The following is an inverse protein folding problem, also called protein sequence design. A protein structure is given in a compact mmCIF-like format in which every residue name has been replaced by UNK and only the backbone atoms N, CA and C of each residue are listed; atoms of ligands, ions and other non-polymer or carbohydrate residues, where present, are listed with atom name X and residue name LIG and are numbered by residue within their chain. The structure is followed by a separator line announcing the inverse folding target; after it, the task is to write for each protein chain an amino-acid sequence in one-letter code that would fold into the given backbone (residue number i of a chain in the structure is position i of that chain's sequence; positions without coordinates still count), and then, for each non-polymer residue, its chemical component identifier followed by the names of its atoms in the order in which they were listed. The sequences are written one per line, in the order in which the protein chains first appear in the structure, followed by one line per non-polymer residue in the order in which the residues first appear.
data_IF_594101979353
#
_entry.id   IF_594101979353
#
_cell.length_a   1.000
_cell.length_b   1.000
_cell.length_c   1.000
_cell.angle_alpha   90.00
_cell.angle_beta   90.00
_cell.angle_gamma   90.00
#
_symmetry.space_group_name_H-M   'P 1'
#
loop_
_entity.id
_entity.type
_entity.pdbx_description
1 polymer ?
#
# COMPACT_ATOMS: atom_id res chain seq x y z
N UNK A 1 19.06 -16.96 16.23
CA UNK A 1 17.73 -16.86 16.93
C UNK A 1 16.78 -15.99 15.52
N UNK A 2 15.43 -16.30 15.57
CA UNK A 2 14.13 -15.80 14.70
C UNK A 2 14.01 -14.60 14.97
N UNK A 3 13.91 -13.27 14.45
CA UNK A 3 14.06 -12.11 14.93
C UNK A 3 12.59 -11.90 14.13
N UNK A 4 11.60 -11.98 13.12
CA UNK A 4 10.16 -12.31 12.79
C UNK A 4 10.08 -13.09 11.60
N UNK A 5 8.82 -13.54 11.61
CA UNK A 5 8.13 -14.45 10.21
C UNK A 5 7.24 -13.57 9.56
N UNK A 6 7.13 -13.32 8.63
CA UNK A 6 5.98 -12.55 7.90
C UNK A 6 5.89 -13.67 6.51
N UNK A 7 4.62 -13.63 6.10
CA UNK A 7 4.16 -14.52 5.26
C UNK A 7 5.44 -15.90 5.59
N UNK A 8 5.53 -15.79 3.89
CA UNK A 8 6.45 -17.25 3.67
C UNK A 8 8.05 -16.54 4.10
N UNK A 9 8.24 -15.98 4.81
CA UNK A 9 9.76 -15.61 4.97
C UNK A 9 10.13 -15.06 6.52
N UNK A 10 11.16 -15.78 6.83
CA UNK A 10 11.77 -15.66 8.17
C UNK A 10 13.10 -14.76 8.05
N UNK A 11 13.13 -13.35 8.96
CA UNK A 11 14.50 -13.04 9.25
C UNK A 11 14.93 -13.78 10.62
N UNK A 12 16.28 -14.12 10.52
CA UNK A 12 17.27 -14.77 11.40
C UNK A 12 18.51 -14.32 11.48
N UNK A 13 18.99 -13.78 13.29
CA UNK A 13 20.10 -13.61 13.36
C UNK A 13 20.83 -14.79 13.61
N UNK A 14 21.96 -15.04 13.32
CA UNK A 14 23.32 -16.04 13.35
C UNK A 14 24.42 -15.53 13.73
N UNK A 15 24.77 -15.90 14.79
CA UNK A 15 26.18 -15.35 15.09
C UNK A 15 25.61 -13.59 15.05
N UNK A 16 26.71 -12.67 14.64
CA UNK A 16 26.13 -11.26 14.03
C UNK A 16 25.65 -11.13 13.05
N UNK A 17 25.73 -11.86 11.91
CA UNK A 17 24.78 -11.62 10.93
C UNK A 17 23.47 -11.91 10.59
N UNK A 18 23.33 -11.52 9.51
CA UNK A 18 21.52 -11.12 9.36
C UNK A 18 21.50 -12.35 8.08
N UNK A 19 20.21 -12.96 8.27
CA UNK A 19 19.71 -14.23 7.49
C UNK A 19 18.31 -13.48 6.73
N UNK A 20 17.76 -14.46 5.38
CA UNK A 20 16.62 -13.90 4.96
C UNK A 20 15.72 -15.08 4.66
N UNK A 21 15.48 -15.78 5.75
CA UNK A 21 14.87 -17.85 5.40
C UNK A 21 13.52 -17.79 4.88
N UNK A 22 13.95 -17.63 3.39
CA UNK A 22 12.04 -18.32 2.82
C UNK A 22 11.86 -19.36 3.38
N UNK A 23 10.33 -19.65 3.33
CA UNK A 23 10.13 -21.41 3.10
C UNK A 23 10.41 -21.85 1.90
N UNK A 24 11.22 -22.70 2.00
CA UNK A 24 11.34 -23.62 1.04
C UNK A 24 12.42 -23.41 -0.14
N UNK A 25 13.76 -22.06 0.71
CA UNK A 25 14.16 -21.73 -0.34
C UNK A 25 16.14 -21.74 -0.08
N UNK A 26 17.08 -21.26 -0.20
CA UNK A 26 18.24 -21.00 0.05
C UNK A 26 18.08 -19.55 1.18
N UNK A 27 19.32 -19.69 2.07
CA UNK A 27 19.19 -18.49 3.28
C UNK A 27 20.15 -17.69 3.05
N UNK A 28 19.62 -16.15 1.87
CA UNK A 28 20.57 -16.02 1.50
C UNK A 28 20.79 -14.84 3.20
N UNK A 29 22.32 -14.23 2.94
CA UNK A 29 22.80 -12.86 3.94
C UNK A 29 22.36 -11.94 3.50
N UNK A 30 22.01 -11.29 4.62
CA UNK A 30 21.96 -9.77 3.93
C UNK A 30 23.48 -8.68 3.96
N UNK A 31 23.43 -8.21 2.89
CA UNK A 31 24.32 -7.57 2.22
C UNK A 31 24.45 -6.00 2.17
N UNK A 32 25.82 -5.41 2.24
CA UNK A 32 25.54 -4.03 2.21
C UNK A 32 27.02 -3.55 1.62
N UNK A 33 27.15 -3.06 0.34
CA UNK A 33 28.15 -2.55 -0.01
C UNK A 33 29.73 -3.58 -0.18
N UNK A 34 29.11 -5.11 -0.59
CA UNK A 34 30.23 -6.31 -0.78
C UNK A 34 29.95 -6.54 0.57
N UNK A 35 29.85 -6.58 1.94
CA UNK A 35 30.45 -6.70 3.31
C UNK A 35 28.87 -7.08 4.21
N UNK A 36 29.36 -8.27 4.47
CA UNK A 36 27.64 -9.08 5.42
C UNK A 36 27.11 -8.08 6.66
N UNK A 37 26.08 -7.52 6.58
CA UNK A 37 25.73 -6.47 7.85
C UNK A 37 25.45 -7.20 8.83
N UNK A 38 26.15 -6.70 10.34
CA UNK A 38 26.24 -7.32 10.98
C UNK A 38 25.82 -6.71 12.44
N UNK A 39 24.89 -7.28 13.43
CA UNK A 39 23.95 -6.55 14.43
C UNK A 39 25.63 -5.42 15.05
N UNK A 40 24.81 -4.43 15.13
CA UNK A 40 25.59 -2.98 15.80
C UNK A 40 26.67 -2.38 14.52
N UNK A 41 26.60 -2.85 13.44
CA UNK A 41 27.09 -2.26 12.27
C UNK A 41 26.87 -0.53 12.10
N UNK A 42 25.37 -0.24 12.61
CA UNK A 42 25.12 1.24 12.63
C UNK A 42 24.50 1.14 14.20
N UNK A 43 25.06 2.26 15.18
CA UNK A 43 24.42 2.71 16.44
C UNK A 43 22.60 2.72 16.13
N UNK A 44 22.24 1.89 17.01
CA UNK A 44 20.66 2.00 17.55
C UNK A 44 20.28 0.92 16.13
N UNK A 45 20.34 1.10 15.29
CA UNK A 45 19.66 0.14 14.20
C UNK A 45 19.78 -1.04 14.20
N UNK A 46 18.55 -2.23 14.04
CA UNK A 46 18.67 -2.98 13.74
C UNK A 46 17.14 -3.56 12.88
N UNK A 47 17.19 -4.94 11.99
CA UNK A 47 16.49 -5.40 10.82
C UNK A 47 15.54 -6.00 12.03
N UNK A 48 14.26 -5.67 12.01
CA UNK A 48 13.03 -6.29 12.12
C UNK A 48 12.34 -6.87 11.85
N UNK A 49 11.55 -6.99 10.44
CA UNK A 49 11.29 -7.48 9.30
C UNK A 49 11.85 -8.13 7.86
N UNK A 50 11.68 -9.14 7.57
CA UNK A 50 11.56 -9.29 5.62
C UNK A 50 10.42 -10.05 5.22
N UNK A 51 10.28 -9.34 3.71
CA UNK A 51 9.05 -10.09 3.15
C UNK A 51 9.84 -10.20 1.53
N UNK A 52 9.67 -11.87 1.35
CA UNK A 52 10.00 -12.09 0.05
C UNK A 52 9.02 -11.46 -0.83
N UNK A 53 9.66 -10.87 -2.56
CA UNK A 53 9.17 -10.25 -2.86
C UNK A 53 9.43 -11.02 -4.66
N UNK A 54 8.75 -10.49 -5.72
CA UNK A 54 8.79 -11.47 -6.89
C UNK A 54 11.10 -11.16 -7.42
N UNK A 55 11.38 -9.94 -6.57
CA UNK A 55 12.59 -10.00 -7.05
C UNK A 55 13.68 -10.35 -6.10
N UNK A 56 13.16 -10.17 -4.79
CA UNK A 56 13.80 -10.19 -3.73
C UNK A 56 13.53 -9.97 -2.45
N UNK A 57 13.85 -9.20 -1.26
CA UNK A 57 13.52 -8.90 -0.42
C UNK A 57 13.03 -7.51 -0.01
N UNK A 58 12.10 -7.10 0.67
CA UNK A 58 11.73 -5.84 1.60
C UNK A 58 12.27 -6.30 2.81
N UNK A 59 13.32 -5.04 3.51
CA UNK A 59 13.80 -5.85 5.19
C UNK A 59 13.54 -4.77 5.59
N UNK A 60 12.49 -4.32 6.80
CA UNK A 60 12.33 -3.52 7.57
C UNK A 60 13.50 -3.26 8.64
N UNK A 61 13.62 -1.87 8.80
CA UNK A 61 14.63 -1.73 9.62
C UNK A 61 14.26 -0.65 11.23
N UNK A 62 14.69 -1.11 11.73
CA UNK A 62 14.15 0.15 13.44
C UNK A 62 15.33 0.86 14.01
N UNK A 63 15.50 1.82 14.43
CA UNK A 63 16.25 2.83 15.25
C UNK A 63 15.77 2.77 16.64
N UNK A 64 16.53 1.88 17.30
CA UNK A 64 15.92 2.01 19.08
C UNK A 64 15.71 2.95 19.51
N UNK A 65 16.65 4.06 19.07
CA UNK A 65 17.05 5.42 19.72
C UNK A 65 16.24 6.43 19.43
N UNK A 66 16.07 6.29 18.10
CA UNK A 66 15.27 7.34 17.67
C UNK A 66 13.62 7.10 16.91
N UNK A 67 13.48 5.87 17.61
CA UNK A 67 12.11 5.17 16.68
C UNK A 67 11.80 5.32 15.25
N UNK A 68 12.74 6.09 14.38
CA UNK A 68 12.64 6.29 13.05
C UNK A 68 12.67 4.51 11.97
N UNK A 69 12.47 4.31 10.73
CA UNK A 69 12.03 3.37 9.95
C UNK A 69 12.65 3.53 8.91
N UNK A 70 13.50 2.58 8.26
CA UNK A 70 13.70 2.18 7.09
C UNK A 70 13.13 0.75 6.25
N UNK A 71 12.96 1.19 5.02
CA UNK A 71 12.58 0.04 4.28
C UNK A 71 13.86 -0.04 3.33
N UNK A 72 14.19 -1.79 3.21
CA UNK A 72 14.99 -1.65 1.77
C UNK A 72 14.62 -2.71 1.34
N UNK A 73 15.08 -2.52 0.07
CA UNK A 73 14.85 -3.96 -1.00
C UNK A 73 16.21 -4.17 -1.25
N UNK A 74 16.02 -5.64 -1.44
CA UNK A 74 17.56 -6.14 -1.41
C UNK A 74 17.48 -7.07 -3.20
N UNK A 75 18.27 -7.83 -3.37
CA UNK A 75 18.10 -8.43 -4.90
C UNK A 75 17.59 -9.83 -3.85
N UNK A 76 17.50 -11.34 -5.20
CA UNK A 76 17.13 -12.42 -4.61
C UNK A 76 18.44 -12.77 -3.32
N UNK A 77 19.69 -12.55 -3.28
CA UNK A 77 20.85 -12.89 -3.33
C UNK A 77 21.04 -12.23 -1.24
N UNK A 78 20.17 -11.35 -1.54
CA UNK A 78 19.72 -10.18 -0.01
C UNK A 78 20.86 -9.25 -0.33
N UNK A 79 21.00 -8.95 -1.45
CA UNK A 79 22.47 -7.55 -1.37
C UNK A 79 21.02 -6.36 -1.28
N UNK A 80 21.84 -5.66 -0.71
CA UNK A 80 21.01 -4.23 -0.56
C UNK A 80 21.46 -3.33 -2.04
N UNK A 81 19.49 -2.88 -2.64
CA UNK A 81 19.63 -2.26 -4.14
C UNK A 81 19.24 -0.82 -3.00
N UNK A 82 18.23 -0.27 -2.85
CA UNK A 82 17.84 0.88 -2.19
C UNK A 82 17.39 0.78 -1.37
N UNK A 83 16.67 1.86 -0.47
CA UNK A 83 15.95 2.31 0.32
C UNK A 83 14.47 2.59 -0.14
N UNK A 84 13.39 2.03 0.20
CA UNK A 84 11.92 1.98 -0.11
C UNK A 84 11.30 3.00 0.49
N UNK A 85 11.74 3.42 2.23
CA UNK A 85 12.01 4.15 2.81
C UNK A 85 12.89 4.50 4.02
N UNK A 86 13.25 5.83 4.33
CA UNK A 86 14.30 6.45 4.69
C UNK A 86 13.66 7.32 5.56
N UNK A 87 14.65 7.17 6.61
CA UNK A 87 14.57 8.32 7.93
C UNK A 87 13.05 8.85 8.51
N UNK A 88 12.08 7.65 8.41
CA UNK A 88 10.58 7.61 8.27
C UNK A 88 10.39 7.64 10.26
N UNK A 89 8.71 8.47 10.24
CA UNK A 89 8.75 8.87 12.10
C UNK A 89 7.36 7.29 11.53
N UNK A 90 7.95 6.36 12.78
CA UNK A 90 6.86 5.34 13.30
C UNK A 90 5.39 5.86 12.20
N UNK A 91 5.00 6.71 13.08
CA UNK A 91 3.40 7.48 12.84
C UNK A 91 3.55 8.44 11.18
N UNK A 92 4.60 8.06 10.31
CA UNK A 92 4.08 8.83 9.09
C UNK A 92 3.46 7.49 8.44
N UNK A 93 2.58 8.10 7.49
CA UNK A 93 1.37 7.58 6.82
C UNK A 93 2.01 6.16 5.51
N UNK A 94 3.39 6.72 5.34
CA UNK A 94 4.12 6.31 4.37
C UNK A 94 4.44 4.40 5.21
N UNK A 95 5.58 4.81 6.38
CA UNK A 95 5.94 3.74 7.49
C UNK A 95 4.80 3.01 7.93
N UNK A 96 3.58 3.74 8.17
CA UNK A 96 2.12 2.87 8.59
C UNK A 96 2.10 1.79 7.41
N UNK A 97 1.98 2.63 6.10
CA UNK A 97 1.76 1.83 4.44
C UNK A 97 2.16 0.84 4.82
N UNK A 98 3.69 0.01 4.87
CA UNK A 98 4.51 -0.76 5.06
C UNK A 98 3.65 -1.95 6.26
N UNK A 99 2.93 -1.49 7.11
CA UNK A 99 2.93 -2.31 8.13
C UNK A 99 1.94 -3.47 7.53
N UNK A 100 1.39 -3.33 6.11
CA UNK A 100 0.15 -4.22 5.91
C UNK A 100 1.31 -5.31 5.35
N UNK A 101 2.47 -4.69 4.54
CA UNK A 101 3.32 -5.55 3.90
C UNK A 101 4.10 -7.05 5.09
N UNK A 102 4.16 -6.16 5.87
CA UNK A 102 4.91 -7.40 7.18
C UNK A 102 4.02 -7.67 7.80
N UNK A 103 2.63 -7.22 7.85
CA UNK A 103 1.22 -7.75 8.37
C UNK A 103 1.82 -7.59 9.93
N UNK A 104 2.57 -6.70 10.25
CA UNK A 104 2.79 -6.24 11.65
C UNK A 104 2.48 -4.49 12.18
N UNK A 105 2.20 -4.42 13.06
CA UNK A 105 2.01 -2.76 13.87
C UNK A 105 3.54 -2.79 14.13
N UNK A 106 4.13 -1.58 13.91
CA UNK A 106 5.31 -1.53 13.78
C UNK A 106 5.18 0.08 14.53
N UNK A 107 4.49 0.63 14.88
CA UNK A 107 4.33 2.07 15.72
C UNK A 107 4.02 1.76 17.12
N UNK A 108 3.14 0.88 17.34
CA UNK A 108 2.42 0.07 18.67
C UNK A 108 1.31 0.52 18.48
N UNK A 109 0.52 1.04 17.67
CA UNK A 109 -0.98 1.66 18.05
C UNK A 109 -2.22 0.86 18.00
N UNK A 110 -1.95 -0.61 17.95
CA UNK A 110 -2.64 -1.52 17.93
C UNK A 110 -3.66 -1.47 16.62
N UNK A 111 -3.03 -0.87 15.29
CA UNK A 111 -3.48 -1.30 14.00
C UNK A 111 -2.30 -1.99 13.15
N UNK A 112 -3.00 -2.75 11.87
CA UNK A 112 -1.83 -2.82 11.05
C UNK A 112 -2.37 -1.95 9.71
N UNK A 113 -0.91 -1.24 9.32
CA UNK A 113 -1.95 -0.13 8.45
C UNK A 113 -2.14 1.06 8.89
N UNK A 114 -1.80 1.84 7.44
CA UNK A 114 -3.03 3.31 8.37
C UNK A 114 -4.67 3.10 8.94
N UNK A 115 -4.37 4.04 9.95
CA UNK A 115 -5.73 4.17 10.70
C UNK A 115 -6.87 4.17 9.94
N UNK A 116 -8.04 3.38 9.71
CA UNK A 116 -9.19 3.74 8.33
C UNK A 116 -9.58 4.94 9.14
N UNK A 117 -9.29 6.13 8.50
CA UNK A 117 -10.15 7.35 9.13
C UNK A 117 -12.14 6.81 8.89
N UNK A 118 -12.62 6.53 10.17
CA UNK A 118 -14.03 6.86 10.18
C UNK A 118 -13.88 7.77 9.89
N UNK A 119 -14.92 8.23 8.30
CA UNK A 119 -15.35 9.29 7.85
C UNK A 119 -15.92 10.44 8.99
N UNK A 120 -15.81 11.19 9.29
CA UNK A 120 -16.90 12.18 9.39
C UNK A 120 -17.16 12.22 7.99
N UNK A 121 -18.94 12.63 8.45
CA UNK A 121 -19.84 12.98 7.45
C UNK A 121 -19.77 13.97 6.26
N UNK A 122 -18.87 13.97 5.18
CA UNK A 122 -19.29 14.72 4.03
C UNK A 122 -18.53 15.80 4.11
N UNK A 123 -17.45 15.64 3.02
CA UNK A 123 -17.73 16.74 1.91
C UNK A 123 -17.41 16.47 0.61
N UNK A 124 -17.85 16.77 -0.75
CA UNK A 124 -17.84 16.11 -1.83
C UNK A 124 -16.33 16.64 -2.37
N UNK A 125 -15.36 16.41 -2.36
CA UNK A 125 -14.35 16.66 -3.30
C UNK A 125 -14.98 16.13 -4.72
N UNK A 126 -15.03 17.22 -5.54
CA UNK A 126 -15.35 17.12 -6.83
C UNK A 126 -14.42 16.50 -7.91
N UNK A 127 -14.49 15.15 -8.42
CA UNK A 127 -13.91 15.10 -8.73
C UNK A 127 -14.13 15.24 -10.57
N UNK A 128 -13.36 16.10 -11.29
CA UNK A 128 -13.51 16.42 -12.51
C UNK A 128 -13.39 14.99 -13.74
N UNK A 129 -14.14 14.17 -14.11
CA UNK A 129 -13.86 12.85 -15.06
C UNK A 129 -13.51 14.11 -16.33
N UNK A 130 -12.05 13.86 -16.67
CA UNK A 130 -11.78 14.41 -18.05
C UNK A 130 -11.89 13.23 -19.28
N UNK A 131 -12.98 12.37 -19.06
CA UNK A 131 -13.12 11.17 -20.28
C UNK A 131 -13.18 9.86 -19.98
N UNK A 132 -11.63 9.41 -19.50
CA UNK A 132 -11.74 8.16 -19.13
C UNK A 132 -11.07 7.72 -17.79
N UNK A 133 -10.66 8.76 -16.98
CA UNK A 133 -10.04 8.09 -15.68
C UNK A 133 -10.39 9.16 -14.66
N UNK A 134 -10.31 9.03 -12.76
CA UNK A 134 -10.67 9.50 -11.87
C UNK A 134 -9.21 10.21 -11.71
N UNK A 135 -9.08 11.38 -11.79
CA UNK A 135 -7.96 12.07 -11.36
C UNK A 135 -8.27 12.31 -9.68
N UNK A 136 -6.67 12.33 -8.98
CA UNK A 136 -7.08 12.32 -7.42
C UNK A 136 -5.67 13.33 -7.46
N UNK A 137 -5.91 14.66 -7.17
CA UNK A 137 -5.06 15.24 -7.17
C UNK A 137 -3.93 15.85 -5.73
N UNK A 138 -4.65 14.91 -4.82
CA UNK A 138 -3.99 15.05 -3.46
C UNK A 138 -4.86 12.95 -3.07
N UNK A 139 -4.23 12.32 -3.10
CA UNK A 139 -4.62 10.76 -2.91
C UNK A 139 -4.81 10.67 -1.41
N UNK A 140 -3.71 11.29 -0.70
CA UNK A 140 -3.36 11.42 0.79
C UNK A 140 -3.89 11.54 1.48
N UNK A 141 -5.35 12.42 0.97
CA UNK A 141 -6.37 12.81 1.97
C UNK A 141 -7.89 12.55 0.95
N UNK A 142 -7.75 11.44 0.66
CA UNK A 142 -9.26 10.90 -0.27
C UNK A 142 -10.02 9.95 0.64
N UNK A 143 -10.77 10.80 1.22
CA UNK A 143 -11.48 9.59 2.37
C UNK A 143 -13.18 9.16 1.75
N UNK A 144 -13.22 9.19 0.39
CA UNK A 144 -14.31 8.56 -0.04
C UNK A 144 -14.01 6.90 -0.57
N UNK A 145 -15.40 6.94 -1.04
CA UNK A 145 -15.61 5.08 -1.26
C UNK A 145 -15.35 5.01 -2.86
N UNK A 146 -14.51 3.56 -3.45
CA UNK A 146 -14.40 3.95 -5.25
C UNK A 146 -15.66 2.39 -5.11
N UNK A 147 -16.64 2.33 -5.73
CA UNK A 147 -17.95 1.33 -6.09
C UNK A 147 -17.73 1.05 -7.33
N UNK A 148 -17.68 -0.18 -7.23
CA UNK A 148 -18.24 -0.81 -9.13
C UNK A 148 -16.60 -0.68 -9.54
N UNK A 149 -15.41 -0.50 -9.49
CA UNK A 149 -14.27 -0.42 -9.78
C UNK A 149 -14.23 -1.66 -10.54
N UNK A 150 -13.64 -2.11 -11.75
CA UNK A 150 -13.72 -2.90 -12.83
C UNK A 150 -13.42 -2.72 -13.95
N UNK A 151 -13.47 -3.84 -15.02
CA UNK A 151 -12.77 -3.59 -16.10
C UNK A 151 -12.28 -4.98 -16.71
N UNK A 152 -12.21 -4.68 -18.20
CA UNK A 152 -11.75 -6.20 -19.08
C UNK A 152 -10.07 -5.94 -18.69
N UNK A 153 -9.73 -6.85 -20.03
CA UNK A 153 -8.52 -7.23 -20.19
C UNK A 153 -7.90 -6.09 -20.84
N UNK A 154 -8.51 -4.72 -20.89
CA UNK A 154 -7.69 -3.75 -21.78
C UNK A 154 -7.79 -2.56 -21.06
N UNK A 155 -6.81 -1.41 -21.10
CA UNK A 155 -7.00 -0.27 -20.43
C UNK A 155 -7.93 0.36 -20.50
N UNK A 156 -8.69 0.32 -22.23
CA UNK A 156 -9.43 1.23 -22.52
C UNK A 156 -11.02 0.81 -22.06
N UNK A 157 -10.93 -0.25 -21.62
CA UNK A 157 -12.22 -1.16 -21.13
C UNK A 157 -12.11 -1.16 -19.73
N UNK A 158 -11.46 -0.74 -19.22
CA UNK A 158 -11.13 -0.83 -17.38
C UNK A 158 -11.58 0.63 -17.11
N UNK A 159 -11.97 0.58 -15.52
CA UNK A 159 -12.17 1.67 -15.24
C UNK A 159 -10.42 2.37 -14.23
N UNK A 160 -10.05 3.51 -14.57
CA UNK A 160 -8.93 3.80 -14.51
C UNK A 160 -8.79 5.24 -13.06
N UNK A 161 -7.92 4.95 -12.38
CA UNK A 161 -7.63 6.32 -11.26
C UNK A 161 -6.31 6.34 -11.49
N UNK A 162 -5.96 7.99 -11.96
CA UNK A 162 -4.29 8.92 -11.78
C UNK A 162 -4.57 9.67 -10.77
N UNK A 163 -3.02 9.31 -9.96
CA UNK A 163 -2.56 9.18 -8.79
C UNK A 163 -1.60 10.10 -8.17
N UNK A 164 -1.89 11.62 -8.20
CA UNK A 164 -0.93 12.90 -8.66
C UNK A 164 0.28 12.50 -7.36
N UNK A 165 2.00 12.36 -7.79
CA UNK A 165 2.51 12.25 -7.33
C UNK A 165 3.18 10.73 -6.68
N UNK A 166 2.42 10.02 -6.97
CA UNK A 166 2.65 8.46 -6.70
C UNK A 166 3.79 8.20 -8.15
N UNK A 167 5.08 7.48 -7.76
CA UNK A 167 6.02 7.21 -8.64
C UNK A 167 5.76 5.71 -9.07
N UNK A 168 5.27 4.87 -10.00
CA UNK A 168 4.98 3.35 -9.94
C UNK A 168 6.26 2.59 -10.18
N UNK A 169 7.16 3.22 -10.68
CA UNK A 169 8.81 2.36 -10.27
C UNK A 169 8.91 2.09 -9.11
N UNK A 170 8.62 3.24 -7.86
CA UNK A 170 9.02 2.46 -6.52
C UNK A 170 7.53 2.33 -5.71
N UNK A 171 6.29 2.02 -6.27
CA UNK A 171 5.06 2.00 -5.87
C UNK A 171 5.05 0.68 -5.14
N UNK A 172 5.08 0.48 -3.85
CA UNK A 172 4.95 -0.61 -3.04
C UNK A 172 3.17 -0.25 -2.70
N UNK A 173 2.66 -1.62 -3.08
CA UNK A 173 1.06 -1.63 -2.93
C UNK A 173 0.60 -2.95 -1.95
N UNK A 174 -0.42 -2.90 -1.50
CA UNK A 174 -1.13 -3.93 -0.36
C UNK A 174 -2.42 -3.81 -0.44
N UNK A 175 -3.50 -4.71 -0.73
CA UNK A 175 -4.63 -4.74 -0.09
C UNK A 175 -5.21 -5.70 0.74
N UNK A 176 -5.96 -5.03 1.24
CA UNK A 176 -6.76 -6.01 2.62
C UNK A 176 -8.04 -6.04 2.26
N UNK A 177 -8.34 -7.48 1.89
CA UNK A 177 -9.62 -8.31 1.26
C UNK A 177 -10.47 -7.81 2.26
N UNK A 178 -10.29 -7.77 3.55
CA UNK A 178 -11.18 -7.96 4.88
C UNK A 178 -11.92 -6.33 5.01
N UNK A 179 -11.02 -5.85 4.79
CA UNK A 179 -11.79 -4.37 4.79
C UNK A 179 -11.90 -3.25 3.39
N UNK A 180 -11.54 -4.10 2.40
CA UNK A 180 -11.78 -3.14 1.09
C UNK A 180 -10.56 -2.66 0.51
N UNK A 181 -9.79 -2.18 1.52
CA UNK A 181 -8.34 -1.15 1.93
C UNK A 181 -6.98 -1.69 0.54
N UNK A 182 -6.95 -0.38 -0.21
CA UNK A 182 -6.08 -0.54 -0.98
C UNK A 182 -4.83 0.49 -0.20
N UNK A 183 -3.73 0.27 0.25
CA UNK A 183 -2.90 0.99 0.52
C UNK A 183 -1.52 0.80 -0.31
N UNK A 184 -0.94 2.41 -0.33
CA UNK A 184 0.00 2.68 -1.62
C UNK A 184 0.92 3.53 -0.96
N UNK A 185 2.41 3.54 -1.26
CA UNK A 185 3.57 3.95 -0.90
C UNK A 185 4.54 4.30 -2.21
N UNK A 186 5.15 4.97 -1.96
CA UNK A 186 6.60 5.46 -3.37
C UNK A 186 7.72 5.44 -1.81
N UNK A 187 7.77 5.93 -1.22
CA UNK A 187 8.49 6.18 -0.09
C UNK A 187 8.39 7.86 0.38
N UNK A 188 8.21 8.45 -0.49
CA UNK A 188 7.88 9.81 -0.38
C UNK A 188 6.62 10.10 -0.11
N UNK A 189 5.35 9.32 -1.26
CA UNK A 189 4.37 9.72 -0.98
C UNK A 189 3.16 8.68 0.12
N UNK A 190 2.22 8.22 0.62
CA UNK A 190 1.40 7.37 0.63
C UNK A 190 0.05 7.99 1.14
N UNK A 191 -1.04 6.74 0.08
CA UNK A 191 -2.31 6.85 0.49
C UNK A 191 -3.09 5.62 0.73
N UNK A 192 -4.14 5.75 1.31
CA UNK A 192 -5.14 4.56 1.51
C UNK A 192 -6.87 5.05 0.51
N UNK A 193 -6.59 3.52 -0.30
CA UNK A 193 -7.97 3.98 -1.04
C UNK A 193 -9.12 2.73 -0.16
N UNK A 194 -10.34 2.78 -0.60
CA UNK A 194 -11.33 2.14 0.14
C UNK A 194 -12.15 1.72 -0.93
N UNK A 195 -12.43 0.45 -1.47
CA UNK A 195 -13.23 -0.19 -2.84
C UNK A 195 -13.79 -0.81 -2.19
N UNK A 196 -14.93 -0.84 -2.52
CA UNK A 196 -16.16 -1.64 -2.06
C UNK A 196 -16.70 -2.29 -3.22
N UNK A 197 -17.15 -3.63 -3.69
CA UNK A 197 -17.97 -4.54 -4.22
C UNK A 197 -17.32 -5.15 -5.39
N UNK A 198 -17.41 -6.88 -5.61
CA UNK A 198 -16.39 -7.99 -5.90
C UNK A 198 -15.21 -7.83 -5.30
N UNK A 199 -14.78 -9.20 -6.28
CA UNK A 199 -13.30 -9.65 -5.73
C UNK A 199 -12.02 -9.39 -6.03
N UNK A 200 -11.89 -8.36 -5.44
CA UNK A 200 -10.39 -7.02 -5.90
C UNK A 200 -9.27 -7.98 -5.80
N UNK A 201 -8.98 -9.23 -5.09
CA UNK A 201 -7.78 -9.38 -4.78
C UNK A 201 -6.50 -9.94 -5.30
N UNK A 202 -6.64 -9.85 -7.19
CA UNK A 202 -5.60 -9.56 -7.79
C UNK A 202 -5.32 -8.74 -9.26
N UNK A 203 -6.16 -7.40 -9.27
CA UNK A 203 -6.44 -7.21 -10.07
C UNK A 203 -5.80 -6.03 -10.77
N UNK A 204 -4.96 -5.19 -9.65
CA UNK A 204 -4.60 -3.53 -10.30
C UNK A 204 -3.34 -3.41 -10.79
N UNK A 205 -3.38 -3.16 -11.88
CA UNK A 205 -2.55 -3.03 -13.01
C UNK A 205 -2.06 -1.32 -12.80
N UNK A 206 -1.09 -1.21 -12.14
CA UNK A 206 -0.14 -0.21 -12.47
C UNK A 206 0.19 0.80 -13.91
N UNK A 207 0.23 1.32 -14.32
CA UNK A 207 0.82 1.65 -15.86
C UNK A 207 1.40 2.97 -15.70
N UNK A 208 2.20 3.52 -16.40
CA UNK A 208 2.71 4.95 -16.31
C UNK A 208 1.82 5.56 -17.93
N UNK A 209 0.98 6.52 -17.92
CA UNK A 209 0.18 6.78 -18.82
C UNK A 209 0.61 8.71 -19.60
N UNK A 210 1.89 8.66 -18.90
CA UNK A 210 3.11 9.98 -18.94
C UNK A 210 2.09 11.30 -18.18
N UNK A 211 1.73 11.02 -17.58
CA UNK A 211 0.51 11.96 -16.82
C UNK A 211 1.06 11.67 -15.10
N UNK A 212 1.74 10.79 -14.64
CA UNK A 212 1.26 10.18 -13.22
C UNK A 212 0.77 8.39 -13.32
N UNK A 213 1.01 7.81 -12.88
CA UNK A 213 0.79 6.40 -13.56
C UNK A 213 -1.52 5.86 -12.44
N UNK A 214 -1.06 5.09 -13.77
CA UNK A 214 -2.99 4.95 -14.23
C UNK A 214 -3.19 3.76 -12.95
N UNK A 215 -3.93 3.43 -12.06
CA UNK A 215 -4.32 2.40 -11.70
C UNK A 215 -5.92 2.04 -12.42
N UNK A 216 -5.39 0.61 -12.80
CA UNK A 216 -6.62 -0.21 -13.82
C UNK A 216 -7.19 -1.37 -13.45
N UNK A 217 -8.22 -1.65 -13.64
CA UNK A 217 -8.53 -2.94 -13.34
C UNK A 217 -8.92 -4.18 -14.09
N UNK A 218 -7.51 -4.93 -14.67
CA UNK A 218 -7.77 -5.92 -15.60
C UNK A 218 -7.87 -7.20 -14.87
N UNK A 219 -9.09 -7.87 -15.14
CA UNK A 219 -9.20 -9.26 -15.00
C UNK A 219 -8.28 -10.56 -15.43
N UNK A 220 -7.81 -11.48 -14.52
CA UNK A 220 -6.96 -12.61 -15.21
C UNK A 220 -8.31 -13.31 -16.51
N UNK A 221 -7.79 -13.57 -17.61
CA UNK A 221 -8.44 -14.56 -18.62
C UNK A 221 -9.18 -15.54 -18.51
N UNK A 222 -10.38 -16.09 -18.45
CA UNK A 222 -11.39 -17.08 -18.76
C UNK A 222 -12.06 -17.18 -20.08
N UNK A 223 -11.85 -17.96 -20.49
CA UNK A 223 -12.58 -18.23 -21.61
C UNK A 223 -14.18 -18.02 -21.75
N UNK A 224 -14.11 -17.15 -22.76
CA UNK A 224 -15.76 -16.56 -23.40
C UNK A 224 -17.03 -16.52 -22.87
N UNK A 225 -17.56 -15.20 -22.85
CA UNK A 225 -18.89 -15.27 -23.52
C UNK A 225 -19.12 -13.34 -23.10
N UNK A 226 -19.32 -12.95 -24.34
CA UNK A 226 -19.83 -11.24 -24.11
C UNK A 226 -21.04 -11.15 -23.42
N UNK A 227 -20.98 -9.93 -22.59
CA UNK A 227 -22.37 -8.54 -22.77
C UNK A 227 -21.63 -7.63 -22.46
N UNK A 228 -22.11 -6.56 -22.76
CA UNK A 228 -21.27 -4.68 -23.23
C UNK A 228 -21.99 -4.18 -22.24
N UNK A 229 -21.54 -3.52 -21.40
CA UNK A 229 -22.30 -2.59 -20.39
C UNK A 229 -21.32 -1.46 -20.17
N UNK A 230 -21.66 -0.07 -20.30
CA UNK A 230 -20.82 1.19 -20.33
C UNK A 230 -20.63 1.52 -18.93
N UNK A 231 -19.60 2.04 -18.39
CA UNK A 231 -18.88 2.26 -16.69
C UNK A 231 -20.03 3.22 -15.84
N UNK A 232 -19.78 2.26 -14.82
CA UNK A 232 -20.42 2.74 -13.67
C UNK A 232 -19.65 2.67 -12.16
N UNK A 233 -18.54 3.15 -11.88
CA UNK A 233 -18.20 3.87 -10.66
C UNK A 233 -18.98 4.91 -10.43
N UNK A 234 -19.43 4.64 -9.04
CA UNK A 234 -20.67 5.26 -8.09
C UNK A 234 -19.73 5.49 -7.39
N UNK A 235 -19.30 6.69 -6.80
CA UNK A 235 -19.45 7.48 -5.74
C UNK A 235 -20.26 7.44 -5.11
N UNK A 236 -20.46 6.55 -3.60
CA UNK A 236 -21.45 6.53 -3.18
C UNK A 236 -21.06 7.56 -1.54
N UNK A 237 -22.07 8.63 -1.38
CA UNK A 237 -22.05 9.32 -0.19
C UNK A 237 -23.20 9.10 0.90
N UNK A 238 -22.89 8.88 1.83
CA UNK A 238 -24.32 8.70 2.64
C UNK A 238 -24.20 10.08 3.16
N UNK A 239 -25.25 10.87 2.59
CA UNK A 239 -25.31 12.62 3.60
C UNK A 239 -26.82 12.16 4.64
N UNK A 240 -25.81 12.44 5.37
CA UNK A 240 -27.40 12.63 7.26
C UNK A 240 -27.80 13.77 6.50
N UNK A 241 -29.13 14.18 6.22
CA UNK A 241 -29.55 15.42 6.00
C UNK A 241 -30.30 15.33 7.78
N UNK A 242 -29.53 16.59 8.56
CA UNK A 242 -30.27 16.62 9.84
C UNK A 242 -31.16 18.10 8.98
N UNK A 243 -32.12 17.41 8.77
CA UNK A 243 -33.58 18.47 8.88
C UNK A 243 -33.94 19.09 10.42
N UNK A 244 -33.26 20.00 10.61
CA UNK A 244 -33.41 21.24 11.67
C UNK A 244 -34.59 21.42 11.36
N UNK A 245 -36.06 20.63 11.48
CA UNK A 245 -37.45 20.89 11.38
C UNK A 245 -37.49 22.20 12.88
N UNK A 246 -37.32 23.32 12.01
CA UNK A 246 -37.49 24.77 13.34
C UNK A 246 -39.00 24.65 13.43
N UNK A 247 -39.56 23.97 14.11
CA UNK A 247 -40.80 24.16 14.46
C UNK A 247 -41.40 26.05 14.93
N UNK A 248 -42.27 26.86 13.62
CA UNK A 248 -42.48 27.54 14.03
C UNK A 248 -44.19 27.65 14.63
N UNK A 249 -44.15 27.97 16.10
CA UNK A 249 -45.42 27.64 16.77
C UNK A 249 -45.66 28.65 16.44
N UNK A 250 -47.32 28.86 15.97
CA UNK A 250 -48.38 30.06 15.85
C UNK A 250 -48.86 30.29 17.20
N UNK A 251 -48.82 31.28 17.58
CA UNK A 251 -49.61 32.50 18.23
C UNK A 251 -49.24 33.48 18.41
#
# INVERSE_FOLDING_TARGET
MVIQTDGPTSLVQAGPNYFLNPVGGTDPELYFSGAPVTAGMWAGWAPIGAVQTSGGYDVAWKNAGTGQFNIWSTDSTGHYITNLLSFAAATSTAAESYETTFQRDFNGDGTIGMPVATAPAASAMQTTFDGEALTLDAPSTFSGQLLGFGGDTTLAGSDQVDLRGFDFNTLHSSFDGASGTLSLSNGANAASLQFLGQSLQDSFHFADDGHGGTLSSLPRRPHRRLLRVRSRILLRMTATCSCQISAISPY
#
